data_IF_942372263237
#
_entry.id   IF_942372263237
#
_cell.length_a   1.000
_cell.length_b   1.000
_cell.length_c   1.000
_cell.angle_alpha   90.00
_cell.angle_beta   90.00
_cell.angle_gamma   90.00
#
_symmetry.space_group_name_H-M   'P 1'
#
loop_
_entity.id
_entity.type
_entity.pdbx_description
1 polymer ?
#
# COMPACT_ATOMS: atom_id res chain seq x y z
N UNK A 1 -22.14 -8.20 -8.56
CA UNK A 1 -22.21 -9.21 -7.47
C UNK A 1 -22.09 -10.54 -7.31
N UNK A 2 -21.34 -10.07 -5.76
CA UNK A 2 -20.16 -11.13 -5.02
C UNK A 2 -21.13 -11.45 -4.07
N UNK A 3 -21.29 -13.17 -3.74
CA UNK A 3 -21.94 -13.76 -3.04
C UNK A 3 -21.04 -14.15 -1.71
N UNK A 4 -21.24 -13.82 -0.36
CA UNK A 4 -20.10 -13.97 0.43
C UNK A 4 -20.92 -15.49 1.15
N UNK A 5 -20.23 -16.04 1.45
CA UNK A 5 -20.80 -17.23 2.61
C UNK A 5 -20.85 -16.48 4.46
N UNK A 6 -21.74 -17.09 5.14
CA UNK A 6 -22.13 -16.57 6.14
C UNK A 6 -21.32 -17.08 7.57
N UNK A 7 -20.35 -18.20 7.02
CA UNK A 7 -20.23 -18.82 8.32
C UNK A 7 -18.35 -18.74 8.38
N UNK A 8 -17.72 -17.64 8.48
CA UNK A 8 -16.51 -17.27 7.93
C UNK A 8 -15.47 -17.81 9.56
N UNK A 9 -16.17 -17.27 10.46
CA UNK A 9 -15.64 -17.27 11.65
C UNK A 9 -15.27 -19.22 12.18
N UNK A 10 -15.98 -19.90 11.46
CA UNK A 10 -15.81 -21.14 11.70
C UNK A 10 -14.27 -22.40 11.01
N UNK A 11 -13.52 -21.20 10.52
CA UNK A 11 -12.40 -21.57 9.67
C UNK A 11 -11.39 -20.98 10.52
N UNK A 12 -11.28 -20.24 11.31
CA UNK A 12 -10.14 -19.76 12.36
C UNK A 12 -9.54 -20.20 13.53
N UNK A 13 -10.37 -21.33 13.85
CA UNK A 13 -10.42 -22.30 15.39
C UNK A 13 -9.59 -23.49 15.15
N UNK A 14 -9.32 -23.89 13.94
CA UNK A 14 -8.75 -25.26 14.01
C UNK A 14 -7.47 -25.24 13.35
N UNK A 15 -6.34 -24.27 14.40
CA UNK A 15 -4.89 -24.11 13.63
C UNK A 15 -3.65 -23.55 14.49
N UNK A 16 -4.71 -23.82 16.11
CA UNK A 16 -3.99 -22.80 17.63
C UNK A 16 -3.84 -24.22 18.58
N UNK A 17 -3.33 -25.40 18.48
CA UNK A 17 -3.81 -26.50 19.48
C UNK A 17 -2.17 -27.70 19.15
N UNK A 18 -1.47 -27.33 18.38
CA UNK A 18 -0.34 -28.12 18.21
C UNK A 18 0.94 -27.71 17.84
N UNK A 19 1.58 -26.72 19.04
CA UNK A 19 2.65 -26.64 19.33
C UNK A 19 3.09 -26.86 20.98
N UNK A 20 4.14 -27.87 21.09
CA UNK A 20 5.11 -28.14 22.40
C UNK A 20 6.94 -27.49 22.06
N UNK A 21 6.72 -26.85 23.04
CA UNK A 21 8.37 -26.35 22.69
C UNK A 21 9.82 -27.46 23.12
N UNK A 22 9.09 -28.76 23.01
CA UNK A 22 10.67 -29.93 23.58
C UNK A 22 11.00 -30.55 22.40
N UNK A 23 11.90 -29.66 21.18
CA UNK A 23 12.54 -30.98 20.08
C UNK A 23 13.48 -30.24 19.57
N UNK A 24 14.66 -30.85 19.92
CA UNK A 24 15.71 -30.70 19.50
C UNK A 24 16.18 -30.00 17.85
N UNK A 25 16.71 -29.14 17.58
CA UNK A 25 17.08 -29.01 15.90
C UNK A 25 18.40 -29.35 15.57
N UNK A 26 18.59 -30.06 15.20
CA UNK A 26 20.35 -30.42 14.76
C UNK A 26 20.75 -29.02 13.55
N UNK A 27 22.10 -28.90 13.69
CA UNK A 27 22.46 -27.70 13.41
C UNK A 27 22.66 -28.34 11.79
N UNK A 28 22.40 -27.56 10.50
CA UNK A 28 22.74 -27.49 9.44
C UNK A 28 22.97 -26.11 9.12
N UNK A 29 24.24 -25.89 8.60
CA UNK A 29 25.29 -25.48 7.96
C UNK A 29 24.78 -23.98 7.37
N UNK A 30 25.77 -23.31 8.12
CA UNK A 30 25.74 -21.66 7.58
C UNK A 30 25.78 -21.54 6.56
N UNK A 31 25.54 -21.43 5.32
CA UNK A 31 25.26 -20.67 4.01
C UNK A 31 25.22 -19.77 4.07
N UNK A 32 26.06 -18.79 4.37
CA UNK A 32 25.74 -17.13 4.45
C UNK A 32 25.01 -16.75 3.09
N UNK A 33 24.09 -16.56 3.20
CA UNK A 33 22.71 -16.17 2.17
C UNK A 33 23.40 -14.38 2.33
N UNK A 34 23.96 -14.23 0.84
CA UNK A 34 24.65 -12.63 0.35
C UNK A 34 23.31 -12.37 0.09
N UNK A 35 23.04 -11.09 0.67
CA UNK A 35 21.38 -10.32 0.29
C UNK A 35 21.43 -9.65 -1.16
N UNK A 36 20.99 -10.55 -2.08
CA UNK A 36 20.57 -9.76 -3.11
C UNK A 36 20.05 -8.69 -2.87
N UNK A 37 21.07 -7.44 -3.45
CA UNK A 37 20.14 -6.14 -3.85
C UNK A 37 19.57 -6.58 -5.15
N UNK A 38 18.12 -6.29 -5.00
CA UNK A 38 16.79 -6.21 -5.95
C UNK A 38 17.05 -4.87 -5.81
N UNK A 39 16.38 -4.80 -7.10
CA UNK A 39 16.21 -2.92 -7.46
C UNK A 39 15.23 -2.37 -6.92
N UNK A 40 15.54 -1.59 -5.84
CA UNK A 40 14.38 -1.20 -4.86
C UNK A 40 13.57 0.36 -6.26
N UNK A 41 12.70 -0.16 -6.44
CA UNK A 41 11.78 1.38 -6.99
C UNK A 41 12.02 2.21 -5.76
N UNK A 42 12.13 3.28 -6.44
CA UNK A 42 12.08 4.65 -5.33
C UNK A 42 10.95 4.59 -4.69
N UNK A 43 9.69 3.99 -4.78
CA UNK A 43 8.94 4.13 -4.45
C UNK A 43 8.66 2.74 -3.14
N UNK A 44 9.15 2.09 -3.30
CA UNK A 44 9.43 1.45 -2.50
C UNK A 44 10.33 1.60 -1.54
N UNK A 45 11.48 2.84 -1.17
CA UNK A 45 12.55 3.33 -0.57
C UNK A 45 11.20 4.11 0.52
N UNK A 46 10.59 5.38 -0.02
CA UNK A 46 10.18 6.12 1.19
C UNK A 46 8.45 5.58 1.81
N UNK A 47 7.91 4.95 1.48
CA UNK A 47 6.58 3.74 2.43
C UNK A 47 7.87 2.75 3.07
N UNK A 48 8.73 2.15 2.60
CA UNK A 48 9.25 1.13 3.22
C UNK A 48 9.56 1.63 4.84
N UNK A 49 10.24 2.88 4.15
CA UNK A 49 11.48 3.03 5.55
C UNK A 49 10.61 3.66 6.69
N UNK A 50 9.29 3.82 7.13
CA UNK A 50 8.57 4.06 7.87
C UNK A 50 7.80 2.87 8.57
N UNK A 51 7.78 1.42 7.52
CA UNK A 51 6.49 1.00 7.91
C UNK A 51 7.53 -0.26 8.39
N UNK A 52 8.94 -0.47 7.73
CA UNK A 52 9.66 -1.93 7.95
C UNK A 52 10.26 -1.52 9.28
N UNK A 53 10.40 0.06 10.01
CA UNK A 53 10.77 0.30 11.62
C UNK A 53 9.41 -0.43 12.09
N UNK A 54 8.21 -0.69 11.72
CA UNK A 54 6.97 -1.35 12.63
C UNK A 54 6.94 -2.16 11.85
N UNK A 55 7.11 -3.17 11.27
CA UNK A 55 6.75 -4.16 10.59
C UNK A 55 7.84 -5.41 10.81
N UNK A 56 7.42 -6.89 10.87
CA UNK A 56 8.42 -7.71 10.47
C UNK A 56 9.81 -7.57 9.70
N UNK A 57 10.73 -8.16 9.71
CA UNK A 57 11.76 -7.48 8.91
C UNK A 57 11.30 -8.70 7.63
N UNK A 58 12.10 -8.55 6.73
CA UNK A 58 10.90 -8.92 5.24
C UNK A 58 9.03 -9.43 4.85
N UNK A 59 8.47 -8.09 5.83
CA UNK A 59 7.00 -8.27 5.13
C UNK A 59 7.08 -7.72 4.27
N UNK A 60 6.56 -8.01 2.54
CA UNK A 60 6.02 -7.84 1.53
C UNK A 60 5.09 -6.76 2.14
N UNK A 61 5.03 -5.45 1.71
CA UNK A 61 3.39 -4.67 1.42
C UNK A 61 2.31 -5.11 0.64
N UNK A 62 1.12 -5.15 1.02
CA UNK A 62 0.23 -5.15 0.17
C UNK A 62 -0.55 -3.94 -0.53
N UNK A 63 -1.29 -4.22 -1.53
CA UNK A 63 -2.46 -3.18 -2.08
C UNK A 63 -2.47 -2.54 -1.15
N UNK A 64 -3.44 -3.13 0.35
CA UNK A 64 -3.99 -2.20 0.75
C UNK A 64 -3.59 -1.54 1.85
N UNK A 65 -2.16 -2.08 2.09
CA UNK A 65 -1.51 -1.17 2.99
C UNK A 65 -0.94 0.09 2.62
N UNK A 66 -0.49 -0.18 1.01
CA UNK A 66 -0.38 0.98 0.21
C UNK A 66 -1.27 2.27 -0.23
N UNK A 67 -2.80 1.69 0.29
CA UNK A 67 -3.54 2.73 -0.05
C UNK A 67 -3.59 3.37 0.68
N UNK A 68 -3.72 2.15 2.31
CA UNK A 68 -3.74 3.34 3.13
C UNK A 68 -2.89 4.09 3.39
N UNK A 69 -1.74 4.07 3.76
CA UNK A 69 -0.82 4.76 3.22
C UNK A 69 -0.69 6.09 2.75
N UNK A 70 -0.89 6.10 1.57
CA UNK A 70 -1.39 6.98 0.80
C UNK A 70 -2.44 7.77 1.00
N UNK A 71 -3.51 7.44 1.48
CA UNK A 71 -4.65 8.07 2.27
C UNK A 71 -4.27 9.23 3.07
N UNK A 72 -3.25 8.44 4.32
CA UNK A 72 -2.93 9.15 5.58
C UNK A 72 -1.94 10.09 4.93
N UNK A 73 -0.98 9.91 4.25
CA UNK A 73 -0.63 10.67 3.48
C UNK A 73 -0.99 12.34 2.68
N UNK A 74 -2.16 11.94 1.77
CA UNK A 74 -3.34 12.94 1.22
C UNK A 74 -3.92 13.56 2.63
N UNK A 75 -4.47 13.05 4.05
CA UNK A 75 -4.83 13.39 5.14
C UNK A 75 -4.21 14.68 5.14
N UNK A 76 -2.73 14.41 5.71
CA UNK A 76 -1.81 15.41 6.25
C UNK A 76 -1.23 16.36 5.46
N UNK A 77 -1.27 16.45 3.98
CA UNK A 77 -1.35 17.78 2.98
C UNK A 77 -2.34 18.29 3.16
N UNK A 78 -3.97 17.63 3.92
CA UNK A 78 -4.97 18.61 3.40
C UNK A 78 -4.91 19.50 4.97
N UNK A 79 -4.37 18.89 6.23
CA UNK A 79 -4.21 19.25 7.59
C UNK A 79 -2.98 20.48 7.33
N UNK A 80 -2.19 20.05 6.45
CA UNK A 80 -1.13 21.29 6.56
C UNK A 80 -1.60 22.35 5.54
N UNK A 81 -2.39 22.24 4.52
CA UNK A 81 -2.87 23.22 3.46
C UNK A 81 -3.82 24.05 4.67
N UNK A 82 -5.11 23.06 5.41
CA UNK A 82 -5.93 24.26 6.16
C UNK A 82 -5.34 24.91 7.65
N UNK A 83 -3.96 24.44 7.82
CA UNK A 83 -3.54 25.23 8.66
C UNK A 83 -4.16 24.74 10.76
N UNK A 84 -3.47 25.95 11.10
CA UNK A 84 -3.43 25.56 12.41
C UNK A 84 -4.95 26.09 13.47
N UNK A 85 -5.76 27.21 12.66
CA UNK A 85 -6.96 26.71 12.73
C UNK A 85 -8.02 25.65 12.34
N UNK A 86 -7.84 24.82 12.82
CA UNK A 86 -8.62 23.03 12.54
C UNK A 86 -9.75 23.09 13.05
N UNK A 87 -10.72 23.02 11.82
CA UNK A 87 -12.11 22.64 12.51
C UNK A 87 -12.39 21.48 10.87
N UNK A 88 -13.42 20.64 11.07
CA UNK A 88 -14.36 19.87 10.04
C UNK A 88 -14.48 20.56 8.74
N UNK A 89 -15.37 22.14 9.06
CA UNK A 89 -15.80 22.50 7.96
C UNK A 89 -14.48 23.36 7.15
N UNK A 90 -13.47 23.80 7.59
CA UNK A 90 -12.30 24.59 7.38
C UNK A 90 -11.57 23.24 6.60
N UNK A 91 -11.47 22.15 7.20
CA UNK A 91 -10.50 21.06 6.35
C UNK A 91 -11.57 20.12 5.08
N UNK A 92 -13.00 20.50 5.50
CA UNK A 92 -13.67 19.91 4.30
C UNK A 92 -13.35 21.13 2.93
N UNK A 93 -13.50 21.83 3.42
CA UNK A 93 -13.09 23.42 2.33
C UNK A 93 -11.91 23.15 1.73
N UNK A 94 -10.84 22.74 2.61
CA UNK A 94 -9.33 23.03 1.95
C UNK A 94 -9.39 21.92 0.92
N UNK A 95 -9.82 20.40 1.69
CA UNK A 95 -10.28 19.61 0.71
C UNK A 95 -10.57 19.33 -0.64
N UNK A 96 -12.30 20.11 -0.31
CA UNK A 96 -12.91 20.01 -1.33
C UNK A 96 -12.92 21.16 -3.02
N UNK A 97 -12.01 22.22 -2.21
CA UNK A 97 -11.96 23.51 -3.07
C UNK A 97 -10.60 23.31 -4.08
N UNK A 98 -10.70 22.78 -5.02
CA UNK A 98 -9.29 22.68 -5.82
C UNK A 98 -8.26 22.32 -5.28
N UNK A 99 -8.42 21.08 -4.13
CA UNK A 99 -7.16 20.41 -4.18
C UNK A 99 -6.46 19.19 -4.81
N UNK A 100 -5.19 19.77 -4.75
CA UNK A 100 -4.18 18.70 -5.76
C UNK A 100 -3.06 18.14 -4.68
N UNK A 101 -3.06 16.89 -4.95
CA UNK A 101 -2.04 15.93 -4.62
C UNK A 101 -1.29 15.09 -4.91
N UNK A 102 -0.22 14.85 -5.09
CA UNK A 102 1.05 13.98 -5.65
C UNK A 102 2.07 13.87 -5.16
N UNK A 103 2.17 12.55 -5.08
CA UNK A 103 4.19 12.17 -4.83
C UNK A 103 4.62 11.81 -5.85
N UNK A 104 6.03 12.80 -6.08
CA UNK A 104 6.67 12.34 -7.03
C UNK A 104 7.49 11.08 -7.03
N UNK A 105 7.58 10.37 -8.23
CA UNK A 105 7.48 8.56 -7.87
C UNK A 105 6.97 8.23 -7.49
N UNK A 106 6.08 8.09 -6.29
CA UNK A 106 4.70 7.78 -5.36
C UNK A 106 3.46 7.35 -5.87
N UNK A 107 2.71 8.83 -6.35
CA UNK A 107 1.46 8.86 -6.61
C UNK A 107 1.04 9.42 -7.68
N UNK A 108 0.53 9.67 -8.73
CA UNK A 108 0.09 10.50 -9.86
C UNK A 108 -0.79 10.96 -9.27
N UNK A 109 -0.80 12.54 -10.03
CA UNK A 109 -1.43 14.05 -9.28
C UNK A 109 -3.18 13.26 -9.41
N UNK A 110 -3.64 13.70 -8.16
CA UNK A 110 -4.98 13.59 -7.95
C UNK A 110 -5.76 15.13 -7.16
N UNK A 111 -7.04 15.57 -7.95
CA UNK A 111 -7.48 16.81 -7.85
C UNK A 111 -9.01 15.90 -7.30
N UNK A 112 -9.31 17.34 -6.35
CA UNK A 112 -10.48 17.33 -5.62
C UNK A 112 -10.95 18.10 -5.50
N UNK A 113 -12.70 18.21 -5.89
CA UNK A 113 -13.65 16.97 -5.51
C UNK A 113 -13.76 15.58 -6.73
N UNK A 114 -13.12 16.07 -7.73
CA UNK A 114 -12.78 14.96 -9.03
C UNK A 114 -12.71 13.59 -8.39
N UNK A 115 -11.88 13.06 -7.91
CA UNK A 115 -11.34 11.98 -7.44
C UNK A 115 -11.97 11.54 -6.26
N UNK A 116 -12.97 11.88 -5.85
CA UNK A 116 -14.15 10.94 -5.07
C UNK A 116 -14.62 9.99 -6.07
N UNK A 117 -14.95 10.24 -6.71
CA UNK A 117 -15.48 9.06 -7.56
C UNK A 117 -14.95 8.70 -8.79
N UNK A 118 -14.51 9.27 -9.56
CA UNK A 118 -13.01 9.20 -10.99
C UNK A 118 -11.85 8.95 -10.04
N UNK A 119 -11.20 7.71 -10.73
CA UNK A 119 -10.18 7.00 -10.22
C UNK A 119 -9.25 8.31 -11.27
N UNK A 120 -7.69 8.43 -10.81
CA UNK A 120 -6.69 8.47 -11.74
C UNK A 120 -6.19 7.10 -12.97
N UNK A 121 -6.57 7.78 -14.20
CA UNK A 121 -6.30 6.72 -15.16
C UNK A 121 -4.98 6.19 -15.10
N UNK A 122 -4.64 5.83 -14.44
CA UNK A 122 -2.80 5.18 -14.25
C UNK A 122 -2.83 3.57 -13.88
N UNK A 123 -2.11 3.09 -14.95
CA UNK A 123 -2.75 1.52 -14.82
C UNK A 123 -0.59 1.02 -14.64
N UNK A 124 -0.54 -0.13 -14.24
CA UNK A 124 0.78 -0.93 -14.86
C UNK A 124 0.42 -2.10 -15.39
N UNK A 125 0.56 -3.20 -16.40
CA UNK A 125 0.47 -4.63 -16.35
C UNK A 125 1.45 -5.24 -16.05
N UNK A 126 1.17 -5.95 -14.80
CA UNK A 126 2.05 -6.81 -14.02
C UNK A 126 1.39 -8.44 -14.29
N UNK A 127 2.39 -9.19 -14.88
CA UNK A 127 2.55 -10.66 -14.94
C UNK A 127 3.34 -11.55 -13.91
N UNK A 128 2.76 -12.87 -14.00
CA UNK A 128 3.41 -13.89 -12.78
C UNK A 128 4.69 -14.65 -13.74
N UNK A 129 5.88 -14.47 -13.02
CA UNK A 129 6.76 -15.36 -13.72
C UNK A 129 7.76 -15.82 -12.79
N UNK A 130 7.81 -16.67 -12.76
CA UNK A 130 8.83 -17.23 -11.95
C UNK A 130 8.27 -17.55 -10.21
N UNK A 131 6.96 -17.55 -9.67
CA UNK A 131 6.03 -17.33 -8.62
C UNK A 131 6.44 -15.77 -8.33
N UNK A 132 6.74 -15.25 -8.85
CA UNK A 132 6.70 -13.61 -8.42
C UNK A 132 5.92 -12.67 -9.37
N UNK A 133 5.42 -11.73 -9.12
CA UNK A 133 4.43 -10.80 -9.58
C UNK A 133 5.26 -9.45 -10.42
N UNK A 134 5.74 -9.64 -11.47
CA UNK A 134 6.63 -8.78 -12.07
C UNK A 134 5.76 -7.85 -12.82
N UNK A 135 6.20 -6.57 -13.06
CA UNK A 135 5.71 -5.29 -14.21
C UNK A 135 6.42 -5.65 -15.37
N UNK A 136 5.13 -5.83 -16.19
CA UNK A 136 5.42 -6.27 -17.79
C UNK A 136 5.37 -4.83 -18.10
N UNK A 137 3.98 -4.13 -18.13
CA UNK A 137 4.08 -2.48 -18.87
C UNK A 137 4.32 -1.82 -17.60
N UNK A 138 5.58 -0.76 -17.69
CA UNK A 138 5.34 0.18 -17.05
C UNK A 138 4.16 0.99 -16.38
N UNK A 139 4.14 1.35 -14.88
CA UNK A 139 3.03 2.34 -14.96
C UNK A 139 2.89 3.58 -15.81
N UNK A 140 1.64 4.03 -15.94
CA UNK A 140 1.99 5.39 -17.20
C UNK A 140 0.33 5.80 -17.16
N UNK A 141 -0.19 6.94 -17.10
CA UNK A 141 -1.13 7.51 -16.71
C UNK A 141 -1.83 8.16 -18.23
N UNK A 142 -3.36 8.02 -18.38
CA UNK A 142 -3.66 8.83 -19.29
C UNK A 142 -4.37 10.22 -19.15
N UNK A 143 -4.67 10.30 -20.39
CA UNK A 143 -5.76 12.00 -19.83
C UNK A 143 -7.33 11.33 -19.19
N UNK A 144 -7.59 12.45 -17.98
CA UNK A 144 -9.11 11.67 -17.48
C UNK A 144 -9.91 11.77 -18.51
N UNK A 145 -10.78 10.75 -19.61
CA UNK A 145 -12.08 10.68 -19.63
C UNK A 145 -13.13 11.18 -19.06
N UNK A 146 -13.63 12.34 -19.02
CA UNK A 146 -14.96 12.27 -18.09
C UNK A 146 -16.19 11.14 -19.31
N UNK A 147 -16.56 10.17 -18.13
CA UNK A 147 -17.82 9.31 -18.79
C UNK A 147 -18.79 10.67 -18.99
#
# INVERSE_FOLDING_TARGET
MLIIPRNWHALLSARATDWSPSGSRPALATTAMRPLRRARSTWGAEMSTPISRQSRPNQVLSLPALAGYWSADLFLSVLEKTGRDLTVDSFLESANSGFTHSVEGALPATQWPINHVVNVPCAALVGLKDKKYVETVKASCSSLIKP
#
